data_IF_662642527579
#
_entry.id   IF_662642527579
#
_cell.length_a   1.000
_cell.length_b   1.000
_cell.length_c   1.000
_cell.angle_alpha   90.00
_cell.angle_beta   90.00
_cell.angle_gamma   90.00
#
_symmetry.space_group_name_H-M   'P 1'
#
loop_
_entity.id
_entity.type
_entity.pdbx_description
1 polymer ?
#
# COMPACT_ATOMS: atom_id res chain seq x y z
N UNK A 1 41.00 73.66 29.28
CA UNK A 1 42.54 73.03 29.14
C UNK A 1 41.95 71.25 29.74
N UNK A 2 40.99 70.99 30.42
CA UNK A 2 40.14 70.08 30.83
C UNK A 2 39.38 68.84 29.96
N UNK A 3 38.03 70.06 29.28
CA UNK A 3 37.47 69.82 28.11
C UNK A 3 37.65 68.96 27.06
N UNK A 4 39.30 69.62 26.44
CA UNK A 4 40.23 69.00 24.90
C UNK A 4 40.51 67.67 25.92
N UNK A 5 40.51 67.55 27.14
CA UNK A 5 41.35 66.01 27.11
C UNK A 5 40.33 64.92 27.51
N UNK A 6 39.03 65.38 28.01
CA UNK A 6 37.75 64.61 27.73
C UNK A 6 37.17 64.22 26.37
N UNK A 7 37.79 64.93 25.82
CA UNK A 7 36.97 64.92 24.04
C UNK A 7 38.10 64.02 23.24
N UNK A 8 39.75 63.93 23.98
CA UNK A 8 40.66 63.22 23.32
C UNK A 8 41.01 61.53 23.91
N UNK A 9 39.87 61.51 25.20
CA UNK A 9 40.31 60.17 25.96
C UNK A 9 38.95 59.72 25.26
N UNK A 10 37.83 60.13 25.06
CA UNK A 10 36.26 59.91 24.48
C UNK A 10 36.65 59.42 22.99
N UNK A 11 37.47 59.72 21.92
CA UNK A 11 37.73 59.22 20.70
C UNK A 11 38.97 58.19 20.68
N UNK A 12 39.49 57.91 22.02
CA UNK A 12 40.55 56.97 21.73
C UNK A 12 39.88 55.32 22.45
N UNK A 13 39.09 55.90 23.11
CA UNK A 13 37.81 54.71 23.68
C UNK A 13 36.98 54.47 22.14
N UNK A 14 36.46 55.19 21.48
CA UNK A 14 35.29 54.84 20.38
C UNK A 14 36.74 54.31 18.75
N UNK A 15 37.87 54.60 18.85
CA UNK A 15 38.76 54.01 18.29
C UNK A 15 39.21 52.68 18.38
N UNK A 16 39.32 52.73 19.97
CA UNK A 16 39.38 50.97 20.40
C UNK A 16 38.37 50.50 20.08
N UNK A 17 37.10 50.70 20.52
CA UNK A 17 35.92 50.19 20.11
C UNK A 17 35.70 49.32 18.75
N UNK A 18 36.31 50.56 17.79
CA UNK A 18 36.46 50.66 16.58
C UNK A 18 37.04 49.35 15.92
N UNK A 19 38.44 49.52 16.69
CA UNK A 19 39.43 48.18 16.54
C UNK A 19 38.62 46.86 16.45
N UNK A 20 37.91 46.80 17.60
CA UNK A 20 37.55 45.67 17.79
C UNK A 20 36.20 45.39 17.39
N UNK A 21 35.41 46.30 17.08
CA UNK A 21 34.47 45.58 16.04
C UNK A 21 35.08 45.40 14.79
N UNK A 22 36.12 45.77 13.66
CA UNK A 22 36.52 45.21 12.72
C UNK A 22 36.97 43.81 13.27
N UNK A 23 37.74 43.84 14.06
CA UNK A 23 38.35 42.55 14.73
C UNK A 23 36.88 41.06 15.02
N UNK A 24 36.05 41.51 15.51
CA UNK A 24 35.10 41.09 15.66
C UNK A 24 33.96 40.49 14.12
N UNK A 25 34.21 41.59 13.39
CA UNK A 25 33.52 40.50 11.73
C UNK A 25 34.69 40.10 11.20
N UNK A 26 35.80 39.99 11.53
CA UNK A 26 36.86 39.22 10.49
C UNK A 26 36.66 37.83 10.86
N UNK A 27 36.27 37.33 12.38
CA UNK A 27 35.90 36.32 13.46
C UNK A 27 34.38 35.87 12.73
N UNK A 28 33.46 36.80 12.48
CA UNK A 28 32.08 36.51 12.07
C UNK A 28 31.86 35.79 10.47
N UNK A 29 32.93 36.67 9.86
CA UNK A 29 33.43 36.19 8.49
C UNK A 29 34.01 34.60 8.36
N UNK A 30 34.85 34.69 9.00
CA UNK A 30 35.36 33.37 8.76
C UNK A 30 34.57 32.36 9.51
N UNK A 31 33.85 32.45 10.93
CA UNK A 31 32.98 31.31 11.63
C UNK A 31 31.60 30.94 10.60
N UNK A 32 31.23 31.85 10.06
CA UNK A 32 29.95 31.81 8.74
C UNK A 32 30.60 30.84 7.22
N UNK A 33 31.99 31.68 6.97
CA UNK A 33 32.63 30.52 6.09
C UNK A 33 32.53 29.39 6.43
N UNK A 34 32.69 28.34 6.89
CA UNK A 34 32.97 27.46 8.04
C UNK A 34 31.65 26.88 8.37
N UNK A 35 30.57 27.38 8.67
CA UNK A 35 29.33 26.74 8.62
C UNK A 35 28.75 26.47 7.61
N UNK A 36 28.88 27.40 6.27
CA UNK A 36 28.43 27.54 5.21
C UNK A 36 28.70 26.11 4.51
N UNK A 37 30.49 25.92 4.64
CA UNK A 37 31.16 24.58 4.48
C UNK A 37 30.61 23.20 5.08
N UNK A 38 30.13 23.14 6.44
CA UNK A 38 29.84 21.99 6.74
C UNK A 38 27.86 21.73 7.08
N UNK A 39 27.25 23.20 6.17
CA UNK A 39 25.83 22.88 5.64
C UNK A 39 25.99 22.53 4.12
N UNK A 40 26.70 22.65 3.41
CA UNK A 40 27.18 21.83 2.17
C UNK A 40 27.54 20.73 2.14
N UNK A 41 28.23 19.97 3.11
CA UNK A 41 28.90 18.20 2.81
C UNK A 41 27.83 17.67 4.05
N UNK A 42 27.20 18.05 5.09
CA UNK A 42 25.85 17.77 5.33
C UNK A 42 24.88 17.51 4.48
N UNK A 43 24.29 18.10 3.34
CA UNK A 43 23.56 18.04 2.51
C UNK A 43 24.10 16.95 1.96
N UNK A 44 24.80 16.87 0.88
CA UNK A 44 25.65 16.05 0.16
C UNK A 44 25.44 14.62 1.12
N UNK A 45 25.80 14.23 2.26
CA UNK A 45 25.91 12.90 2.72
C UNK A 45 24.71 12.90 3.09
N UNK A 46 23.30 13.77 3.59
CA UNK A 46 21.77 13.05 3.51
C UNK A 46 21.63 12.64 2.16
N UNK A 47 21.88 13.60 1.08
CA UNK A 47 21.33 12.70 -0.38
C UNK A 47 21.81 11.67 -0.39
N UNK A 48 22.82 11.31 -0.32
CA UNK A 48 23.78 9.60 -0.94
C UNK A 48 23.31 9.18 0.60
N UNK A 49 22.99 8.71 1.59
CA UNK A 49 22.21 8.00 2.23
C UNK A 49 20.79 7.95 2.07
N UNK A 50 19.70 8.57 1.44
CA UNK A 50 18.39 8.29 0.80
C UNK A 50 19.12 7.59 -0.39
N UNK A 51 20.29 7.70 -1.42
CA UNK A 51 20.58 7.34 -2.85
C UNK A 51 20.54 5.58 -2.17
N UNK A 52 21.16 5.43 -1.24
CA UNK A 52 21.73 4.13 -0.36
C UNK A 52 20.67 3.32 -0.32
N UNK A 53 19.49 3.99 0.24
CA UNK A 53 18.46 3.20 1.03
C UNK A 53 17.68 2.77 -0.47
N UNK A 54 17.37 3.82 -0.99
CA UNK A 54 16.53 3.81 -2.57
C UNK A 54 17.18 2.44 -3.33
N UNK A 55 18.30 2.72 -3.14
CA UNK A 55 19.05 1.78 -4.21
C UNK A 55 19.26 0.13 -3.43
N UNK A 56 19.19 0.44 -2.18
CA UNK A 56 19.07 -1.16 -1.67
C UNK A 56 17.14 -1.83 -1.80
N UNK A 57 16.75 -0.83 -2.14
CA UNK A 57 14.92 -1.28 -2.47
C UNK A 57 14.74 -1.72 -3.89
N UNK A 58 15.37 -0.84 -4.87
CA UNK A 58 15.86 -1.09 -5.84
C UNK A 58 15.81 -2.76 -6.34
N UNK A 59 16.95 -2.81 -5.57
CA UNK A 59 17.75 -4.81 -5.53
C UNK A 59 16.98 -5.36 -5.36
N UNK A 60 16.50 -5.15 -4.03
CA UNK A 60 15.46 -6.25 -3.61
C UNK A 60 14.26 -6.49 -4.55
N UNK A 61 13.43 -5.31 -5.31
CA UNK A 61 12.03 -5.30 -5.83
C UNK A 61 12.54 -6.18 -7.22
N UNK A 62 13.81 -5.76 -7.71
CA UNK A 62 14.18 -6.59 -8.98
C UNK A 62 14.65 -8.24 -8.81
N UNK A 63 14.96 -8.71 -7.71
CA UNK A 63 14.77 -10.07 -7.25
C UNK A 63 13.87 -10.60 -6.89
N UNK A 64 12.77 -9.92 -6.32
CA UNK A 64 11.30 -10.77 -6.48
C UNK A 64 10.58 -10.80 -7.30
N UNK A 65 10.93 -9.73 -8.59
CA UNK A 65 10.27 -10.12 -9.69
C UNK A 65 11.03 -10.70 -10.93
N UNK A 66 12.13 -11.65 -10.30
CA UNK A 66 12.71 -12.59 -10.82
C UNK A 66 12.42 -13.87 -10.47
N UNK A 67 12.30 -13.77 -9.06
CA UNK A 67 11.32 -15.36 -8.54
C UNK A 67 10.15 -15.75 -9.16
N UNK A 68 9.24 -14.43 -9.34
CA UNK A 68 7.69 -14.08 -9.74
C UNK A 68 7.72 -14.82 -11.24
N UNK A 69 8.55 -13.63 -11.85
CA UNK A 69 8.93 -14.68 -13.28
C UNK A 69 8.73 -15.92 -13.38
N UNK A 70 9.81 -16.63 -12.65
CA UNK A 70 10.56 -17.98 -12.73
C UNK A 70 9.47 -19.12 -12.25
N UNK A 71 8.14 -18.51 -11.16
CA UNK A 71 6.84 -19.01 -10.61
C UNK A 71 5.98 -19.09 -11.86
N UNK A 72 5.96 -17.90 -12.30
CA UNK A 72 5.18 -17.99 -13.28
C UNK A 72 5.53 -18.52 -14.84
N UNK A 73 6.81 -18.52 -15.00
CA UNK A 73 7.47 -19.70 -16.42
C UNK A 73 7.05 -21.24 -16.06
N UNK A 74 6.81 -21.51 -14.52
CA UNK A 74 6.91 -22.68 -14.15
C UNK A 74 5.21 -23.02 -13.92
N UNK A 75 4.44 -22.26 -14.27
CA UNK A 75 2.86 -22.14 -13.90
C UNK A 75 2.19 -22.55 -15.37
N UNK A 76 2.97 -21.83 -16.44
CA UNK A 76 2.88 -21.57 -17.68
C UNK A 76 2.92 -23.06 -18.21
N UNK A 77 2.90 -24.07 -18.04
CA UNK A 77 2.53 -25.15 -18.60
C UNK A 77 1.51 -25.13 -19.71
N UNK A 78 1.95 -25.41 -21.19
CA UNK A 78 0.65 -25.08 -22.02
C UNK A 78 -0.25 -26.14 -22.26
N UNK A 79 -0.27 -27.00 -21.35
CA UNK A 79 -1.52 -28.88 -20.86
C UNK A 79 -2.22 -28.38 -20.16
N UNK A 80 -2.88 -27.44 -19.64
CA UNK A 80 -3.82 -27.32 -18.41
C UNK A 80 -5.17 -26.68 -19.15
N UNK A 81 -5.12 -26.11 -20.36
CA UNK A 81 -6.52 -25.17 -20.61
C UNK A 81 -7.66 -26.13 -20.90
N UNK A 82 -7.64 -27.19 -21.09
CA UNK A 82 -8.60 -28.59 -21.54
C UNK A 82 -9.08 -28.51 -19.90
N UNK A 83 -8.05 -29.21 -19.05
CA UNK A 83 -8.30 -29.35 -17.35
C UNK A 83 -8.80 -28.34 -17.01
N UNK A 84 -8.39 -27.31 -16.68
CA UNK A 84 -8.96 -26.32 -16.13
C UNK A 84 -10.25 -25.49 -17.05
N UNK A 85 -10.67 -25.66 -18.57
CA UNK A 85 -11.84 -25.96 -18.74
C UNK A 85 -13.46 -27.10 -18.02
N UNK A 86 -12.36 -28.08 -18.11
CA UNK A 86 -13.38 -29.34 -17.37
C UNK A 86 -13.51 -29.46 -16.38
N UNK A 87 -12.67 -29.13 -15.45
CA UNK A 87 -12.88 -28.14 -14.28
C UNK A 87 -13.72 -27.54 -13.92
N UNK A 88 -12.94 -26.37 -14.32
CA UNK A 88 -14.38 -25.01 -14.66
C UNK A 88 -16.40 -25.72 -14.40
N UNK A 89 -16.14 -26.60 -15.76
CA UNK A 89 -17.64 -26.71 -16.21
C UNK A 89 -18.42 -28.01 -14.96
N UNK A 90 -17.28 -28.83 -14.28
CA UNK A 90 -17.81 -29.42 -13.14
C UNK A 90 -18.07 -28.60 -12.09
N UNK A 91 -17.44 -27.51 -11.90
CA UNK A 91 -17.57 -26.51 -10.43
C UNK A 91 -19.06 -25.71 -10.31
N UNK A 92 -19.41 -25.56 -12.35
CA UNK A 92 -20.45 -25.39 -12.32
C UNK A 92 -21.68 -25.79 -12.15
N UNK A 93 -21.47 -27.25 -12.29
CA UNK A 93 -22.65 -28.06 -12.26
C UNK A 93 -22.91 -28.47 -10.77
N UNK A 94 -22.21 -28.65 -10.04
CA UNK A 94 -21.92 -28.78 -8.75
C UNK A 94 -22.40 -28.21 -7.43
N UNK A 95 -21.84 -26.80 -7.95
CA UNK A 95 -21.60 -25.78 -6.96
C UNK A 95 -23.08 -24.78 -6.97
N UNK A 96 -23.34 -24.82 -5.93
CA UNK A 96 -24.44 -23.16 -6.11
C UNK A 96 -24.34 -22.31 -6.89
N UNK A 97 -25.37 -21.68 -7.89
CA UNK A 97 -25.08 -20.64 -9.13
C UNK A 97 -24.94 -19.14 -7.90
N UNK A 98 -24.93 -18.98 -6.86
CA UNK A 98 -25.44 -17.89 -6.10
C UNK A 98 -24.08 -17.71 -5.06
N UNK A 99 -23.81 -18.69 -4.72
CA UNK A 99 -22.94 -19.02 -3.78
C UNK A 99 -22.08 -20.06 -3.89
N UNK A 100 -21.06 -20.00 -5.30
CA UNK A 100 -20.00 -20.43 -6.23
C UNK A 100 -19.05 -21.75 -5.32
N UNK A 101 -18.87 -21.18 -4.23
CA UNK A 101 -17.83 -21.71 -3.09
C UNK A 101 -18.62 -23.25 -2.31
N UNK A 102 -19.71 -23.46 -2.52
CA UNK A 102 -20.75 -24.37 -1.25
C UNK A 102 -21.85 -25.25 -2.44
N UNK A 103 -22.01 -26.52 -2.44
CA UNK A 103 -22.33 -27.56 -3.20
C UNK A 103 -23.79 -27.26 -2.98
N UNK A 104 -24.25 -27.64 -4.23
CA UNK A 104 -25.78 -27.80 -4.32
C UNK A 104 -26.80 -28.95 -3.52
N UNK A 105 -27.44 -28.56 -2.38
CA UNK A 105 -27.92 -29.28 -1.21
C UNK A 105 -29.40 -28.95 -0.97
N UNK A 106 -30.13 -28.32 -2.21
CA UNK A 106 -31.35 -28.42 -1.87
C UNK A 106 -32.36 -27.76 -3.35
N UNK A 107 -33.27 -28.51 -3.69
CA UNK A 107 -34.12 -27.90 -5.13
C UNK A 107 -35.06 -27.34 -4.00
N UNK A 108 -35.27 -26.23 -5.15
CA UNK A 108 -36.44 -25.88 -5.55
C UNK A 108 -37.62 -26.54 -5.92
N UNK A 109 -38.63 -27.31 -5.69
CA UNK A 109 -39.64 -28.42 -6.25
C UNK A 109 -40.23 -27.65 -7.80
N UNK A 110 -40.96 -26.54 -7.21
CA UNK A 110 -42.09 -26.14 -8.23
C UNK A 110 -41.19 -25.69 -9.31
N UNK A 111 -39.83 -25.23 -9.45
CA UNK A 111 -39.05 -24.76 -10.35
C UNK A 111 -38.14 -25.75 -10.94
N UNK A 112 -37.42 -26.41 -9.88
CA UNK A 112 -36.24 -27.71 -10.12
C UNK A 112 -35.64 -27.17 -9.69
N UNK A 113 -34.72 -25.69 -9.57
CA UNK A 113 -34.06 -24.95 -9.52
C UNK A 113 -32.72 -25.40 -8.12
N UNK A 114 -31.55 -25.84 -8.35
CA UNK A 114 -30.50 -26.00 -7.43
C UNK A 114 -29.38 -25.22 -6.57
N UNK A 115 -29.65 -24.52 -5.22
CA UNK A 115 -29.09 -24.35 -4.47
C UNK A 115 -28.01 -24.86 -3.00
N UNK A 116 -27.12 -24.17 -2.70
CA UNK A 116 -26.74 -24.64 -1.20
C UNK A 116 -27.86 -24.14 -0.09
N UNK A 117 -28.05 -24.95 0.72
CA UNK A 117 -28.60 -24.95 1.91
C UNK A 117 -28.54 -23.76 2.63
N UNK A 118 -27.26 -22.77 2.75
CA UNK A 118 -26.87 -21.43 3.23
C UNK A 118 -27.76 -20.53 1.98
N UNK A 119 -27.71 -20.80 1.24
CA UNK A 119 -28.01 -19.97 0.08
C UNK A 119 -30.12 -19.67 0.29
N UNK A 120 -30.73 -21.20 0.25
CA UNK A 120 -31.72 -20.84 0.46
C UNK A 120 -32.23 -20.40 1.94
N UNK A 121 -31.41 -20.48 3.00
CA UNK A 121 -31.94 -20.07 4.25
C UNK A 121 -31.88 -18.77 4.34
N UNK A 122 -30.69 -18.04 3.76
CA UNK A 122 -30.38 -16.68 4.05
C UNK A 122 -31.67 -16.04 3.08
N UNK A 123 -32.50 -16.52 1.81
CA UNK A 123 -33.27 -16.38 1.00
C UNK A 123 -34.69 -15.98 1.75
N UNK A 124 -34.97 -16.54 2.78
CA UNK A 124 -36.28 -17.09 3.93
C UNK A 124 -36.16 -15.93 4.70
N UNK A 125 -34.84 -15.79 5.75
CA UNK A 125 -34.53 -15.39 6.95
C UNK A 125 -34.69 -13.63 6.21
N UNK A 126 -34.12 -13.27 5.05
CA UNK A 126 -34.14 -12.17 4.43
C UNK A 126 -35.85 -11.64 3.66
N UNK A 127 -36.69 -12.50 3.87
CA UNK A 127 -38.01 -13.17 3.23
C UNK A 127 -38.09 -12.10 1.63
N UNK A 128 -36.71 -12.51 1.36
CA UNK A 128 -37.14 -12.57 -0.43
C UNK A 128 -37.02 -14.63 -1.31
N UNK A 129 -38.37 -14.65 -0.77
CA UNK A 129 -38.80 -15.96 -1.19
C UNK A 129 -38.83 -16.36 -2.47
N UNK A 130 -37.97 -15.75 -3.67
CA UNK A 130 -37.94 -16.07 -5.07
C UNK A 130 -36.59 -16.74 -5.63
N UNK A 131 -36.97 -17.30 -6.09
CA UNK A 131 -35.40 -18.58 -7.33
C UNK A 131 -34.81 -17.50 -7.58
N UNK A 132 -33.36 -17.70 -7.39
CA UNK A 132 -32.70 -16.52 -7.83
C UNK A 132 -32.10 -16.70 -9.38
N UNK A 133 -33.01 -18.03 -9.89
CA UNK A 133 -32.46 -17.93 -11.38
C UNK A 133 -33.46 -17.53 -12.34
N UNK A 134 -34.88 -17.85 -11.69
CA UNK A 134 -36.15 -17.74 -12.74
C UNK A 134 -37.12 -16.74 -11.92
N UNK A 135 -37.16 -15.98 -10.69
CA UNK A 135 -37.90 -15.35 -10.02
C UNK A 135 -38.85 -15.94 -9.41
N UNK A 136 -39.09 -17.24 -10.01
CA UNK A 136 -40.35 -18.37 -9.33
C UNK A 136 -40.73 -18.22 -7.74
N UNK A 137 -41.71 -17.64 -7.08
CA UNK A 137 -42.23 -17.47 -5.49
C UNK A 137 -42.08 -18.87 -5.13
N UNK A 138 -42.12 -19.45 -3.88
CA UNK A 138 -41.39 -20.54 -2.88
C UNK A 138 -42.25 -20.52 -1.76
N UNK A 139 -42.31 -20.85 -1.06
CA UNK A 139 -42.31 -21.47 0.49
C UNK A 139 -42.06 -22.20 1.13
N UNK A 140 -41.64 -22.31 2.05
CA UNK A 140 -40.98 -23.29 3.06
C UNK A 140 -41.70 -25.17 2.49
N UNK A 141 -42.90 -25.34 2.30
CA UNK A 141 -42.65 -26.45 1.44
C UNK A 141 -42.37 -27.02 0.42
N UNK A 142 -41.68 -25.62 -0.10
CA UNK A 142 -41.04 -26.19 -1.73
C UNK A 142 -39.81 -26.32 -1.68
N UNK A 143 -39.14 -26.64 -0.83
CA UNK A 143 -38.15 -26.76 -0.30
C UNK A 143 -37.82 -28.02 0.23
N UNK A 144 -36.70 -28.62 -0.51
CA UNK A 144 -36.57 -30.31 -0.43
C UNK A 144 -35.00 -30.26 -0.42
N UNK A 145 -34.43 -31.49 0.50
CA UNK A 145 -32.58 -31.75 0.58
C UNK A 145 -32.46 -32.83 -0.54
N UNK A 146 -31.69 -32.12 -1.24
CA UNK A 146 -31.13 -33.84 -2.11
C UNK A 146 -29.07 -33.91 -1.97
N UNK A 147 -28.99 -34.94 -2.52
CA UNK A 147 -27.73 -35.59 -2.60
C UNK A 147 -27.09 -36.20 -3.79
N UNK A 148 -26.53 -34.93 -4.02
CA UNK A 148 -25.34 -34.80 -4.83
C UNK A 148 -24.12 -36.14 -5.11
N UNK A 149 -24.23 -37.45 -5.59
CA UNK A 149 -22.88 -38.39 -5.57
C UNK A 149 -21.92 -38.26 -6.49
#
# INVERSE_FOLDING_TARGET
KKMKKISMFLIKKIYFFILRLFKLEKLLFYDNSKIKNITYLKHEEFEKDQISEKNYYIKKIFTLEKTLNKIHGKLNCPNNSVKDEIISRLYKKTNCPVIKTSPKEVILYKCGHLFSSKCVKNLIITRNRKCPLCGQIFSNEDIRQVFLF
#
